data_IF_936797584702
#
_entry.id   IF_936797584702
#
_cell.length_a   1.000
_cell.length_b   1.000
_cell.length_c   1.000
_cell.angle_alpha   90.00
_cell.angle_beta   90.00
_cell.angle_gamma   90.00
#
_symmetry.space_group_name_H-M   'P 1'
#
loop_
_entity.id
_entity.type
_entity.pdbx_description
1 polymer ?
#
# COMPACT_ATOMS: atom_id res chain seq x y z
N UNK A 1 -22.04 -1.67 -8.52
CA UNK A 1 -20.91 -2.46 -8.27
C UNK A 1 -19.60 -1.54 -8.40
N UNK A 2 -19.87 -0.40 -7.53
CA UNK A 2 -18.79 1.06 -7.42
C UNK A 2 -17.75 0.77 -5.95
N UNK A 3 -18.49 -0.02 -5.02
CA UNK A 3 -17.25 0.03 -3.46
C UNK A 3 -16.39 -0.69 -3.32
N UNK A 4 -16.13 -1.93 -4.19
CA UNK A 4 -15.30 -3.19 -4.15
C UNK A 4 -13.92 -2.39 -4.56
N UNK A 5 -13.60 -1.66 -5.70
CA UNK A 5 -12.62 -1.26 -6.23
C UNK A 5 -11.94 -0.23 -5.02
N UNK A 6 -12.69 0.29 -4.28
CA UNK A 6 -11.64 1.56 -3.30
C UNK A 6 -12.04 0.65 -2.15
N UNK A 7 -12.52 -0.19 -2.01
CA UNK A 7 -12.27 -1.14 -0.33
C UNK A 7 -11.26 -1.79 -0.85
N UNK A 8 -11.17 -2.67 -1.78
CA UNK A 8 -9.57 -3.13 -2.52
C UNK A 8 -8.47 -2.25 -2.44
N UNK A 9 -8.62 -1.39 -2.82
CA UNK A 9 -7.37 0.35 -2.55
C UNK A 9 -6.86 0.37 -1.45
N UNK A 10 -8.00 0.27 -0.85
CA UNK A 10 -7.64 0.81 1.00
C UNK A 10 -7.14 -0.16 1.32
N UNK A 11 -7.69 -1.43 1.43
CA UNK A 11 -7.20 -3.09 1.89
C UNK A 11 -5.76 -2.98 1.07
N UNK A 12 -5.37 -2.90 -0.30
CA UNK A 12 -3.65 -2.96 -0.28
C UNK A 12 -3.08 -1.77 0.23
N UNK A 13 -3.49 -1.11 0.76
CA UNK A 13 -2.59 0.26 0.81
C UNK A 13 -2.38 0.05 2.77
N UNK A 14 -3.24 -0.54 2.98
CA UNK A 14 -3.42 -0.92 4.92
C UNK A 14 -2.27 -2.23 4.44
N UNK A 15 -2.80 -3.19 3.90
CA UNK A 15 -1.20 -4.01 3.78
C UNK A 15 -0.01 -3.72 3.62
N UNK A 16 0.36 -2.74 2.63
CA UNK A 16 1.45 -2.31 2.80
C UNK A 16 2.00 -1.51 4.01
N UNK A 17 1.22 -1.05 4.95
CA UNK A 17 1.55 -0.28 6.59
C UNK A 17 1.39 -1.21 6.99
N UNK A 18 1.21 -2.35 7.01
CA UNK A 18 1.40 -3.66 8.05
C UNK A 18 3.01 -4.05 7.59
N UNK A 19 3.24 -4.15 6.05
CA UNK A 19 4.23 -4.50 6.13
C UNK A 19 5.95 -3.86 6.44
N UNK A 20 5.37 -2.23 5.83
CA UNK A 20 6.40 -1.23 6.34
C UNK A 20 6.60 -1.19 8.18
N UNK A 21 5.55 -1.29 9.32
CA UNK A 21 5.81 -1.50 10.59
C UNK A 21 6.48 -2.61 10.77
N UNK A 22 6.28 -3.61 10.19
CA UNK A 22 6.74 -4.52 10.48
C UNK A 22 8.43 -4.81 10.19
N UNK A 23 8.56 -4.15 9.31
CA UNK A 23 10.22 -3.85 8.19
C UNK A 23 11.02 -3.17 9.17
N UNK A 24 10.16 -1.87 9.94
CA UNK A 24 10.63 -0.98 10.48
C UNK A 24 10.72 -1.73 12.29
N UNK A 25 9.99 -2.21 12.38
CA UNK A 25 10.31 -2.92 13.49
C UNK A 25 11.75 -3.89 13.66
N UNK A 26 12.03 -4.20 12.07
CA UNK A 26 12.85 -5.41 12.55
C UNK A 26 14.30 -4.98 11.67
N UNK A 27 14.26 -3.62 11.43
CA UNK A 27 15.16 -2.75 11.28
C UNK A 27 15.76 -2.35 12.43
N UNK A 28 14.94 -1.63 13.65
CA UNK A 28 15.19 -0.75 14.65
C UNK A 28 16.06 -2.42 15.32
N UNK A 29 15.12 -3.57 15.52
CA UNK A 29 15.65 -4.97 16.09
C UNK A 29 17.13 -5.08 15.84
N UNK A 30 17.78 -4.41 14.72
CA UNK A 30 18.95 -4.88 14.21
C UNK A 30 18.64 -6.22 13.14
N UNK A 31 17.42 -6.53 13.27
CA UNK A 31 17.72 -7.87 12.12
C UNK A 31 17.89 -7.91 10.34
N UNK A 32 18.07 -6.37 10.30
CA UNK A 32 18.26 -6.45 8.99
C UNK A 32 19.60 -4.98 9.17
N UNK A 33 20.45 -5.38 8.56
CA UNK A 33 22.02 -4.97 8.61
C UNK A 33 21.84 -3.81 7.80
N UNK A 34 20.72 -3.76 6.62
CA UNK A 34 20.68 -2.24 5.90
C UNK A 34 19.11 -1.76 5.59
N UNK A 35 18.75 -0.49 5.42
CA UNK A 35 17.06 -0.68 5.07
C UNK A 35 17.06 -0.89 3.86
N UNK A 36 15.48 -2.10 3.81
CA UNK A 36 15.58 -2.32 2.21
C UNK A 36 15.27 -1.15 1.09
N UNK A 37 15.26 -1.22 0.67
CA UNK A 37 15.33 0.07 -0.53
C UNK A 37 14.13 -0.47 -1.53
N UNK A 38 13.48 -2.11 -1.52
CA UNK A 38 13.11 -3.05 -2.08
C UNK A 38 11.40 -2.43 -1.63
N UNK A 39 11.99 -2.56 -0.27
CA UNK A 39 10.15 -2.86 0.15
C UNK A 39 9.65 -1.03 -0.18
N UNK A 40 10.57 -0.14 0.21
CA UNK A 40 10.65 1.15 0.03
C UNK A 40 10.00 1.43 -1.59
N UNK A 41 10.47 0.82 -2.87
CA UNK A 41 9.81 0.67 -3.99
C UNK A 41 8.57 -0.27 -4.14
N UNK A 42 8.56 -0.70 -3.31
CA UNK A 42 7.19 -2.12 -3.16
C UNK A 42 6.08 -1.12 -2.57
N UNK A 43 6.48 -0.51 -1.63
CA UNK A 43 5.23 0.36 -0.65
C UNK A 43 5.16 1.69 -1.67
N UNK A 44 6.18 2.54 -2.91
CA UNK A 44 5.69 3.44 -3.91
C UNK A 44 4.56 2.88 -4.94
N UNK A 45 5.13 2.46 -5.44
CA UNK A 45 4.19 0.99 -6.45
C UNK A 45 2.83 0.47 -5.76
N UNK A 46 2.45 0.53 -4.59
CA UNK A 46 1.05 -0.48 -3.96
C UNK A 46 0.27 0.86 -3.50
N UNK A 47 1.19 2.06 -2.86
CA UNK A 47 0.38 3.39 -3.31
C UNK A 47 0.11 3.67 -3.91
N UNK A 48 0.68 3.60 -5.41
CA UNK A 48 0.12 4.35 -6.54
C UNK A 48 -0.64 3.55 -7.18
N UNK A 49 -0.96 2.26 -6.68
CA UNK A 49 -1.58 1.18 -7.46
C UNK A 49 -3.18 1.66 -6.94
N UNK A 50 -3.11 1.60 -5.39
CA UNK A 50 -4.16 2.07 -4.41
C UNK A 50 -4.89 3.23 -4.74
N UNK A 51 -3.92 4.22 -4.98
CA UNK A 51 -4.92 5.53 -5.34
C UNK A 51 -5.23 5.14 -7.16
N UNK A 52 -4.74 5.32 -7.72
CA UNK A 52 -5.42 4.93 -8.92
C UNK A 52 -6.73 3.68 -8.61
N UNK A 53 -6.79 2.79 -8.36
CA UNK A 53 -7.91 1.77 -8.34
C UNK A 53 -8.55 2.45 -7.30
N UNK A 54 -9.11 3.67 -6.01
CA UNK A 54 -9.50 4.46 -5.56
C UNK A 54 -10.29 5.57 -6.34
N UNK A 55 -8.93 6.14 -7.73
CA UNK A 55 -9.65 7.22 -8.30
C UNK A 55 -10.82 6.49 -9.81
N UNK A 56 -10.20 5.48 -9.98
CA UNK A 56 -11.38 4.43 -10.78
C UNK A 56 -12.89 4.07 -10.56
N UNK A 57 -12.48 3.76 -9.21
CA UNK A 57 -13.79 3.45 -8.27
C UNK A 57 -14.38 4.58 -8.35
N UNK A 58 -14.22 5.91 -8.34
CA UNK A 58 -14.70 7.02 -7.29
C UNK A 58 -15.70 7.37 -8.75
N UNK A 59 -15.04 7.37 -10.07
CA UNK A 59 -15.19 7.73 -11.66
C UNK A 59 -16.67 7.16 -11.70
N UNK A 60 -16.60 5.75 -11.72
CA UNK A 60 -17.83 5.34 -11.70
C UNK A 60 -18.96 5.46 -11.00
N UNK A 61 -18.58 5.93 -9.67
CA UNK A 61 -19.73 6.89 -8.71
C UNK A 61 -20.54 7.98 -9.59
N UNK A 62 -20.19 8.52 -10.30
CA UNK A 62 -20.45 9.96 -10.69
C UNK A 62 -21.37 10.23 -12.26
N UNK A 63 -22.59 8.80 -11.93
CA UNK A 63 -23.44 8.47 -12.92
C UNK A 63 -24.53 8.37 -12.49
#
# INVERSE_FOLDING_TARGET
MGNWKSILGIFIIMSALSECISTFKKYRSGALESWPWGLTLGMVGVVILGILLIKTGWKKKKI
#
